data_IF_560245815518
#
_entry.id   IF_560245815518
#
_cell.length_a   1.000
_cell.length_b   1.000
_cell.length_c   1.000
_cell.angle_alpha   90.00
_cell.angle_beta   90.00
_cell.angle_gamma   90.00
#
_symmetry.space_group_name_H-M   'P 1'
#
loop_
_entity.id
_entity.type
_entity.pdbx_description
1 polymer ?
#
# COMPACT_ATOMS: atom_id res chain seq x y z
N UNK A 1 -9.46 -5.31 0.89
CA UNK A 1 -9.95 -6.93 -0.47
C UNK A 1 -10.01 -8.01 0.48
N UNK A 2 -9.21 -8.91 1.00
CA UNK A 2 -9.26 -9.81 1.59
C UNK A 2 -10.50 -10.39 2.65
N UNK A 3 -10.75 -9.30 3.62
CA UNK A 3 -11.69 -9.67 4.45
C UNK A 3 -13.43 -9.34 3.50
N UNK A 4 -13.54 -8.85 2.31
CA UNK A 4 -14.49 -7.87 1.57
C UNK A 4 -14.83 -9.40 0.54
N UNK A 5 -13.87 -11.16 0.32
CA UNK A 5 -13.79 -11.55 -0.65
C UNK A 5 -14.88 -13.00 0.42
N UNK A 6 -15.68 -13.59 -0.82
CA UNK A 6 -16.95 -14.87 -0.14
C UNK A 6 -16.03 -15.58 0.79
N UNK A 7 -16.43 -16.09 1.87
CA UNK A 7 -15.70 -17.07 2.87
C UNK A 7 -15.06 -17.95 2.02
N UNK A 8 -15.92 -18.60 0.88
CA UNK A 8 -15.11 -19.96 0.05
C UNK A 8 -13.94 -19.54 -0.58
N UNK A 9 -13.92 -18.15 -0.87
CA UNK A 9 -12.50 -17.77 -1.79
C UNK A 9 -11.79 -17.10 -1.41
N UNK A 10 -11.89 -16.51 0.35
CA UNK A 10 -10.71 -16.07 1.33
C UNK A 10 -9.42 -16.71 0.89
N UNK A 11 -9.29 -18.33 1.33
CA UNK A 11 -7.76 -18.64 1.07
C UNK A 11 -7.25 -18.51 -0.59
N UNK A 12 -8.00 -18.79 -1.56
CA UNK A 12 -7.20 -18.11 -2.63
C UNK A 12 -7.02 -16.87 -3.20
N UNK A 13 -7.91 -15.93 -2.73
CA UNK A 13 -7.63 -14.71 -2.48
C UNK A 13 -6.35 -13.82 -1.60
N UNK A 14 -6.59 -14.85 -0.81
CA UNK A 14 -5.56 -14.53 0.78
C UNK A 14 -4.60 -14.88 0.15
N UNK A 15 -4.17 -15.85 -0.57
CA UNK A 15 -2.69 -16.34 -1.06
C UNK A 15 -2.37 -15.56 -2.02
N UNK A 16 -2.75 -15.34 -3.32
CA UNK A 16 -2.50 -14.39 -3.68
C UNK A 16 -2.46 -12.88 -3.38
N UNK A 17 -3.05 -12.20 -2.83
CA UNK A 17 -2.97 -10.99 -1.98
C UNK A 17 -1.45 -11.20 -1.45
N UNK A 18 -1.40 -12.15 -0.37
CA UNK A 18 0.01 -11.72 0.29
C UNK A 18 1.20 -12.36 -0.75
N UNK A 19 1.16 -12.79 -1.74
CA UNK A 19 1.99 -12.91 -2.61
C UNK A 19 2.44 -11.50 -3.34
N UNK A 20 1.35 -10.97 -4.31
CA UNK A 20 1.28 -10.13 -4.26
C UNK A 20 2.13 -8.62 -3.89
N UNK A 21 1.68 -8.27 -2.52
CA UNK A 21 2.09 -7.93 -1.14
C UNK A 21 3.63 -7.73 -0.73
N UNK A 22 3.76 -9.26 -0.51
CA UNK A 22 5.21 -9.35 -0.54
C UNK A 22 6.12 -8.96 -1.61
N UNK A 23 5.68 -9.67 -3.03
CA UNK A 23 6.65 -8.68 -4.04
C UNK A 23 6.63 -7.49 -3.54
N UNK A 24 5.16 -6.32 -3.85
CA UNK A 24 5.50 -5.09 -3.76
C UNK A 24 6.38 -4.73 -2.42
N UNK A 25 6.11 -5.10 -1.75
CA UNK A 25 7.23 -4.63 -0.19
C UNK A 25 8.20 -4.69 -0.80
N UNK A 26 9.11 -6.00 -1.23
CA UNK A 26 10.27 -6.25 -0.91
C UNK A 26 10.68 -5.46 -2.29
N UNK A 27 10.57 -5.32 -3.51
CA UNK A 27 10.76 -4.78 -4.58
C UNK A 27 10.54 -3.47 -4.91
N UNK A 28 9.08 -2.82 -4.51
CA UNK A 28 8.67 -1.80 -4.58
C UNK A 28 7.63 -2.03 -5.95
N UNK A 29 7.36 -2.47 -6.48
CA UNK A 29 6.89 -2.88 -7.77
C UNK A 29 5.24 -2.83 -7.36
N UNK A 30 4.10 -1.96 -7.31
CA UNK A 30 2.93 -1.79 -6.87
C UNK A 30 1.88 -2.04 -8.05
N UNK A 31 2.45 -2.12 -9.19
CA UNK A 31 1.51 -2.14 -10.32
C UNK A 31 0.16 -3.65 -10.20
N UNK A 32 0.84 -4.82 -10.02
CA UNK A 32 0.36 -6.29 -10.12
C UNK A 32 -0.74 -6.04 -9.24
N UNK A 33 -0.33 -5.14 -8.30
CA UNK A 33 -1.84 -5.27 -6.71
C UNK A 33 -2.64 -4.13 -7.21
N UNK A 34 -2.08 -2.89 -7.78
CA UNK A 34 -3.15 -1.78 -8.36
C UNK A 34 -3.67 -2.49 -9.48
N UNK A 35 -3.66 -3.45 -9.94
CA UNK A 35 -4.50 -3.57 -11.49
C UNK A 35 -5.77 -4.45 -11.34
N UNK A 36 -5.45 -5.49 -9.62
CA UNK A 36 -6.68 -6.10 -9.01
C UNK A 36 -8.17 -5.09 -9.00
N UNK A 37 -7.57 -3.82 -9.19
CA UNK A 37 -8.66 -2.82 -8.44
C UNK A 37 -8.68 -1.56 -9.50
N UNK A 38 -8.12 -1.73 -10.07
CA UNK A 38 -8.05 -0.10 -11.31
C UNK A 38 -9.33 -0.14 -12.07
N UNK A 39 -9.79 -1.46 -12.35
CA UNK A 39 -10.44 -1.84 -13.69
C UNK A 39 -11.86 -1.76 -12.96
N UNK A 40 -11.82 -2.66 -12.01
CA UNK A 40 -13.12 -2.88 -11.09
C UNK A 40 -13.67 -1.99 -10.09
N UNK A 41 -12.46 -1.30 -9.69
CA UNK A 41 -13.35 -0.23 -8.48
C UNK A 41 -12.95 1.16 -8.91
N UNK A 42 -13.08 1.99 -9.83
CA UNK A 42 -12.03 3.47 -10.04
C UNK A 42 -12.01 4.02 -8.74
N UNK A 43 -12.71 4.05 -8.11
CA UNK A 43 -13.48 5.13 -7.02
C UNK A 43 -11.89 4.40 -5.98
N UNK A 44 -11.67 3.57 -5.70
CA UNK A 44 -10.48 2.88 -5.11
C UNK A 44 -8.98 3.19 -5.87
N UNK A 45 -9.25 3.42 -6.84
CA UNK A 45 -7.90 3.75 -7.54
C UNK A 45 -7.59 5.24 -7.43
N UNK A 46 -8.83 5.76 -7.48
CA UNK A 46 -8.81 7.35 -7.34
C UNK A 46 -7.86 7.70 -5.55
N UNK A 47 -8.55 7.21 -4.53
CA UNK A 47 -8.63 7.20 -3.03
C UNK A 47 -7.29 6.81 -2.86
N UNK A 48 -6.47 5.70 -3.70
CA UNK A 48 -5.37 5.37 -3.89
C UNK A 48 -4.35 6.64 -4.14
N UNK A 49 -4.94 6.93 -5.25
CA UNK A 49 -3.97 8.24 -6.13
C UNK A 49 -3.63 9.08 -5.32
N UNK A 50 -4.99 9.58 -4.16
CA UNK A 50 -4.91 10.81 -3.22
C UNK A 50 -3.88 10.27 -2.27
N UNK A 51 -3.90 9.18 -1.86
CA UNK A 51 -2.88 8.79 -0.24
C UNK A 51 -1.88 8.59 -0.65
N UNK A 52 -1.69 8.27 -1.88
CA UNK A 52 0.03 8.19 -2.58
C UNK A 52 0.69 10.02 -2.50
N UNK A 53 -0.06 10.73 -3.10
CA UNK A 53 0.05 12.26 -3.26
C UNK A 53 0.16 12.80 -1.91
N UNK A 54 -0.34 12.12 -0.63
CA UNK A 54 -0.67 12.68 0.55
C UNK A 54 0.44 12.48 1.15
N UNK A 55 0.88 11.09 1.15
CA UNK A 55 2.31 10.37 1.54
C UNK A 55 3.76 11.17 1.24
N UNK A 56 3.05 11.23 -0.43
CA UNK A 56 4.68 11.91 -0.77
C UNK A 56 4.93 13.41 -0.15
N UNK A 57 3.79 14.29 0.19
CA UNK A 57 3.72 15.51 0.65
C UNK A 57 4.43 15.87 2.17
N UNK A 58 3.63 14.77 2.73
CA UNK A 58 3.95 14.67 3.94
C UNK A 58 5.33 14.05 4.18
N UNK A 59 6.16 13.32 3.31
CA UNK A 59 7.55 12.96 3.12
C UNK A 59 8.44 14.01 3.04
N UNK A 60 8.10 14.93 2.10
CA UNK A 60 8.57 16.15 1.53
C UNK A 60 8.65 17.36 2.26
N UNK A 61 7.28 17.40 3.02
CA UNK A 61 7.20 18.11 4.02
C UNK A 61 8.02 18.28 5.22
N UNK A 62 8.15 16.81 5.96
CA UNK A 62 9.08 16.67 6.79
C UNK A 62 10.97 16.27 6.21
N UNK A 63 10.92 17.08 5.08
CA UNK A 63 12.25 16.73 5.00
C UNK A 63 12.88 15.35 4.84
N UNK A 64 12.03 14.42 4.72
CA UNK A 64 12.21 12.86 4.53
C UNK A 64 13.02 12.79 2.78
N UNK A 65 14.14 12.34 2.89
CA UNK A 65 14.80 11.59 1.95
C UNK A 65 15.59 10.48 1.51
N UNK A 66 15.02 9.79 0.77
CA UNK A 66 15.55 8.69 0.99
C UNK A 66 15.90 8.17 -0.98
N UNK A 67 17.79 7.40 -0.94
CA UNK A 67 17.82 7.23 -2.78
C UNK A 67 16.89 5.90 -2.71
N UNK A 68 16.50 5.58 -3.84
CA UNK A 68 16.36 4.40 -4.16
C UNK A 68 16.80 4.02 -6.10
N UNK A 69 17.30 2.90 -6.08
CA UNK A 69 17.23 2.19 -7.58
C UNK A 69 16.72 1.58 -8.09
N UNK A 70 15.58 1.63 -7.98
CA UNK A 70 14.41 1.19 -8.82
C UNK A 70 13.06 0.91 -8.56
N UNK A 71 12.41 1.36 -7.31
CA UNK A 71 10.72 1.26 -7.01
C UNK A 71 10.88 1.69 -6.11
N UNK A 72 11.81 2.14 -5.05
CA UNK A 72 11.97 2.12 -3.74
C UNK A 72 11.19 1.34 -2.63
N UNK A 73 11.36 0.03 -2.77
CA UNK A 73 11.04 -0.97 -2.28
C UNK A 73 12.10 -1.66 -0.88
N UNK A 74 11.62 -2.31 -0.05
CA UNK A 74 12.00 -2.66 1.47
C UNK A 74 13.74 -2.92 1.02
N UNK A 75 13.91 -3.62 -0.24
CA UNK A 75 15.40 -3.85 -0.44
C UNK A 75 16.32 -2.54 -0.43
N UNK A 76 15.35 -1.84 -1.65
CA UNK A 76 16.65 -0.55 -1.48
C UNK A 76 16.64 0.41 -0.60
N UNK A 77 15.22 0.50 0.60
CA UNK A 77 15.13 1.30 1.70
C UNK A 77 16.61 0.69 2.72
N UNK A 78 16.76 -0.95 2.72
CA UNK A 78 18.00 -1.41 3.44
C UNK A 78 19.40 -0.73 3.00
N UNK A 79 19.43 -0.79 1.40
CA UNK A 79 20.83 -0.73 0.80
C UNK A 79 20.97 0.83 0.69
N UNK A 80 19.89 1.48 0.94
CA UNK A 80 20.33 2.83 0.77
C UNK A 80 20.40 3.62 1.98
N UNK A 81 19.75 2.75 2.79
CA UNK A 81 19.89 3.55 4.38
C UNK A 81 21.23 4.36 4.86
N UNK A 82 22.21 3.67 4.39
CA UNK A 82 23.42 3.96 5.33
C UNK A 82 23.60 5.03 4.03
N UNK A 83 23.57 6.09 2.76
CA UNK A 83 23.90 6.60 2.09
C UNK A 83 23.91 7.83 2.68
N UNK A 84 25.12 8.94 2.54
CA UNK A 84 25.10 10.20 2.68
C UNK A 84 24.01 11.13 2.38
N UNK A 85 23.67 10.44 1.24
CA UNK A 85 22.29 11.64 1.05
C UNK A 85 20.90 11.54 1.06
N UNK A 86 21.33 10.20 1.98
CA UNK A 86 19.81 10.19 2.99
C UNK A 86 19.47 10.65 4.08
N UNK A 87 18.45 11.03 4.25
CA UNK A 87 18.25 11.90 5.52
C UNK A 87 18.24 11.25 6.83
N UNK A 88 18.61 12.02 8.07
CA UNK A 88 18.89 11.40 9.67
C UNK A 88 17.38 10.84 9.95
N UNK A 89 16.07 11.51 9.50
CA UNK A 89 15.10 10.96 9.62
C UNK A 89 14.77 9.88 8.88
N UNK A 90 15.46 9.77 7.64
CA UNK A 90 14.79 8.03 6.79
C UNK A 90 13.97 7.26 7.81
N UNK A 91 14.51 6.97 8.77
CA UNK A 91 13.27 6.00 9.68
C UNK A 91 12.01 5.82 9.86
N UNK A 92 11.63 7.35 9.52
CA UNK A 92 10.33 7.22 9.73
C UNK A 92 9.51 7.37 8.91
N UNK A 93 10.12 6.53 7.50
CA UNK A 93 9.51 5.79 6.03
C UNK A 93 8.89 4.46 7.00
N UNK A 94 9.42 4.08 7.99
CA UNK A 94 8.64 2.61 8.36
C UNK A 94 7.78 3.22 9.33
N UNK A 95 7.78 4.31 9.84
CA UNK A 95 6.62 4.88 10.90
C UNK A 95 5.20 5.21 9.88
N UNK A 96 5.69 5.94 8.56
CA UNK A 96 4.74 6.32 7.95
C UNK A 96 4.01 5.12 7.13
N UNK A 97 5.46 4.06 6.91
CA UNK A 97 4.30 2.68 6.29
C UNK A 97 3.67 2.22 7.15
N UNK A 98 3.56 2.27 8.07
CA UNK A 98 3.18 1.61 9.00
C UNK A 98 1.49 2.37 9.60
N UNK A 99 1.64 3.75 9.93
CA UNK A 99 0.16 4.51 9.50
C UNK A 99 -0.53 4.49 8.40
N UNK A 100 -0.05 5.22 7.44
CA UNK A 100 -0.52 4.39 5.80
C UNK A 100 -0.92 3.24 5.71
N UNK A 101 -0.17 1.98 6.39
CA UNK A 101 -1.21 0.72 6.56
C UNK A 101 -2.68 0.60 6.94
N UNK A 102 -2.49 1.01 8.31
CA UNK A 102 -3.87 1.08 8.82
C UNK A 102 -5.07 2.04 8.22
N UNK A 103 -4.29 3.57 7.74
CA UNK A 103 -5.15 4.35 6.81
C UNK A 103 -5.87 3.57 5.80
N UNK A 104 -4.81 2.64 5.12
CA UNK A 104 -5.68 2.15 3.62
C UNK A 104 -6.14 1.23 4.08
N UNK A 105 -6.18 0.30 5.49
CA UNK A 105 -6.60 -1.13 5.80
C UNK A 105 -8.30 -0.16 6.08
N UNK A 106 -8.31 0.63 6.87
CA UNK A 106 -9.93 1.30 7.10
C UNK A 106 -10.49 2.16 6.32
N UNK A 107 -10.05 2.52 5.29
CA UNK A 107 -10.55 2.95 4.28
C UNK A 107 -11.04 2.33 2.36
N UNK A 108 -10.14 1.48 2.72
CA UNK A 108 -10.44 0.82 1.53
C UNK A 108 -11.39 -0.11 2.03
N UNK A 109 -11.25 -0.81 3.74
CA UNK A 109 -12.67 -1.73 4.11
C UNK A 109 -13.97 -1.01 3.59
N UNK A 110 -13.88 0.25 4.75
CA UNK A 110 -15.07 1.41 4.77
C UNK A 110 -15.63 1.55 3.30
N UNK A 111 -15.24 1.86 1.99
CA UNK A 111 -15.22 2.00 0.82
C UNK A 111 -16.14 0.75 -0.15
N UNK A 112 -15.13 -0.29 0.00
CA UNK A 112 -15.86 -1.36 -0.10
C UNK A 112 -17.06 -1.93 0.62
N UNK A 113 -17.60 -2.14 2.06
CA UNK A 113 -18.27 -1.94 2.61
C UNK A 113 -19.35 -1.31 2.26
N UNK A 114 -19.72 -0.06 1.88
CA UNK A 114 -20.18 1.30 1.25
C UNK A 114 -21.02 0.69 -0.17
N UNK A 115 -19.92 0.04 -0.83
CA UNK A 115 -20.84 -0.47 -2.42
C UNK A 115 -20.84 -1.79 -2.65
N UNK A 116 -20.62 -2.40 -1.51
CA UNK A 116 -21.05 -3.95 -0.86
C UNK A 116 -22.07 -4.40 -0.23
N UNK A 117 -23.30 -3.95 0.10
CA UNK A 117 -23.94 -3.96 1.57
C UNK A 117 -24.28 -5.13 1.81
N UNK A 118 -24.30 -6.60 0.51
CA UNK A 118 -24.73 -7.57 1.01
C UNK A 118 -23.73 -8.84 2.17
N UNK A 119 -22.43 -7.95 2.17
CA UNK A 119 -21.71 -8.75 3.28
C UNK A 119 -22.08 -9.11 4.15
N UNK A 120 -23.08 -8.72 4.81
CA UNK A 120 -23.94 -8.89 6.23
C UNK A 120 -24.41 -10.21 6.77
N UNK A 121 -24.57 -11.26 5.51
CA UNK A 121 -25.05 -12.71 5.79
C UNK A 121 -24.74 -13.48 4.75
N UNK A 122 -23.60 -14.01 4.99
CA UNK A 122 -23.48 -15.76 4.60
C UNK A 122 -22.31 -16.07 5.41
#
# INVERSE_FOLDING_TARGET
MYLAAPKARRPMVGGMLLSVAITAFLTGVTEPLEFLFMFLAPLLYLLHAVLTGISLFIATALGIHAGFSFSAGAIDYVLMYSLPAASKNVWMLLVMGVVFFFVYFLLFSAVIRMFQPENTGS
#
